data_IF_825875962216
#
_entry.id   IF_825875962216
#
_cell.length_a   1.000
_cell.length_b   1.000
_cell.length_c   1.000
_cell.angle_alpha   90.00
_cell.angle_beta   90.00
_cell.angle_gamma   90.00
#
_symmetry.space_group_name_H-M   'P 1'
#
loop_
_entity.id
_entity.type
_entity.pdbx_description
1 polymer ?
#
# COMPACT_ATOMS: atom_id res chain seq x y z
N UNK A 1 -5.93 -11.21 6.49
CA UNK A 1 -5.37 -11.21 7.91
C UNK A 1 -6.49 -10.84 8.91
N UNK A 2 -6.92 -9.35 8.49
CA UNK A 2 -7.73 -8.84 9.72
C UNK A 2 -9.15 -9.64 10.01
N UNK A 3 -9.42 -10.32 9.43
CA UNK A 3 -10.69 -11.33 9.70
C UNK A 3 -9.65 -12.39 10.32
N UNK A 4 -9.29 -13.44 9.95
CA UNK A 4 -8.37 -14.37 11.03
C UNK A 4 -7.37 -14.14 12.17
N UNK A 5 -7.28 -12.94 12.27
CA UNK A 5 -6.73 -12.87 13.34
C UNK A 5 -7.85 -11.74 14.54
N UNK A 6 -9.01 -11.64 13.95
CA UNK A 6 -9.96 -10.79 14.52
C UNK A 6 -9.76 -9.51 14.83
N UNK A 7 -9.66 -8.92 14.03
CA UNK A 7 -9.61 -7.31 14.09
C UNK A 7 -10.07 -6.88 12.99
N UNK A 8 -11.32 -7.35 13.28
CA UNK A 8 -12.44 -6.46 12.21
C UNK A 8 -13.61 -6.43 13.30
N UNK A 9 -13.70 -4.97 13.20
CA UNK A 9 -15.44 -4.45 13.55
C UNK A 9 -16.57 -6.12 13.75
N UNK A 10 -17.42 -5.95 14.11
CA UNK A 10 -18.68 -7.20 14.26
C UNK A 10 -19.54 -6.69 12.97
N UNK A 11 -19.63 -5.52 12.52
CA UNK A 11 -20.11 -4.80 11.54
C UNK A 11 -19.35 -5.71 10.14
N UNK A 12 -18.17 -5.48 9.99
CA UNK A 12 -17.54 -5.80 8.89
C UNK A 12 -17.50 -6.98 8.73
N UNK A 13 -17.05 -7.95 9.88
CA UNK A 13 -17.07 -9.29 9.86
C UNK A 13 -18.42 -10.09 9.26
N UNK A 14 -19.38 -9.80 9.26
CA UNK A 14 -20.60 -10.11 9.16
C UNK A 14 -20.55 -9.79 7.69
N UNK A 15 -20.03 -8.59 7.23
CA UNK A 15 -19.85 -8.50 5.72
C UNK A 15 -19.03 -9.30 5.17
N UNK A 16 -17.86 -9.53 5.96
CA UNK A 16 -16.73 -10.70 5.24
C UNK A 16 -17.27 -11.81 5.30
N UNK A 17 -17.80 -12.07 5.95
CA UNK A 17 -18.40 -13.59 5.91
C UNK A 17 -19.40 -14.05 5.15
N UNK A 18 -20.57 -13.04 4.92
CA UNK A 18 -20.97 -12.57 3.76
C UNK A 18 -20.45 -13.16 1.71
N UNK A 19 -19.27 -12.13 2.09
CA UNK A 19 -18.58 -12.39 0.87
C UNK A 19 -17.66 -14.40 0.74
N UNK A 20 -17.94 -14.12 1.75
CA UNK A 20 -17.13 -15.32 1.95
C UNK A 20 -17.66 -16.94 1.15
N UNK A 21 -19.47 -17.11 1.80
CA UNK A 21 -20.50 -17.19 1.41
C UNK A 21 -20.63 -17.88 0.05
N UNK A 22 -20.01 -16.43 -1.00
CA UNK A 22 -20.45 -16.58 -2.64
C UNK A 22 -19.22 -16.62 -2.63
N UNK A 23 -17.77 -16.67 -2.39
CA UNK A 23 -16.45 -16.75 -2.92
C UNK A 23 -15.69 -17.77 -2.43
N UNK A 24 -15.57 -18.80 -2.93
CA UNK A 24 -14.71 -20.09 -3.02
C UNK A 24 -13.42 -19.88 -3.12
N UNK A 25 -12.58 -18.82 -3.66
CA UNK A 25 -11.60 -18.26 -3.67
C UNK A 25 -10.91 -18.06 -2.61
N UNK A 26 -11.49 -16.56 -2.02
CA UNK A 26 -11.64 -15.55 -0.83
C UNK A 26 -11.55 -17.08 0.27
N UNK A 27 -12.66 -18.11 0.52
CA UNK A 27 -12.84 -19.12 1.42
C UNK A 27 -11.10 -19.60 1.65
N UNK A 28 -10.39 -20.25 0.13
CA UNK A 28 -9.41 -21.17 0.12
C UNK A 28 -8.37 -20.35 0.73
N UNK A 29 -8.07 -18.91 0.21
CA UNK A 29 -7.14 -17.87 0.83
C UNK A 29 -7.20 -17.70 2.37
N UNK A 30 -8.36 -17.90 2.77
CA UNK A 30 -8.75 -17.85 4.75
C UNK A 30 -8.16 -18.97 4.83
N UNK A 31 -8.40 -20.42 4.13
CA UNK A 31 -8.05 -21.68 5.07
C UNK A 31 -6.62 -21.96 4.69
N UNK A 32 -5.58 -21.23 4.06
CA UNK A 32 -4.45 -21.51 4.20
C UNK A 32 -3.52 -20.52 5.08
N UNK A 33 -4.26 -19.35 5.17
CA UNK A 33 -3.71 -18.48 6.28
C UNK A 33 -4.45 -18.48 7.78
N UNK A 34 -5.09 -19.67 7.63
CA UNK A 34 -6.01 -19.88 9.27
C UNK A 34 -5.00 -20.69 9.99
N UNK A 35 -4.27 -21.81 9.28
CA UNK A 35 -2.99 -22.56 9.55
C UNK A 35 -1.93 -22.02 10.75
N UNK A 36 -1.39 -20.62 9.71
CA UNK A 36 -0.12 -19.57 10.42
C UNK A 36 -0.82 -18.94 11.73
N UNK A 37 -2.47 -18.67 11.79
CA UNK A 37 -2.70 -18.21 12.77
C UNK A 37 -3.46 -18.81 13.95
N UNK A 38 -3.46 -20.44 13.77
CA UNK A 38 -3.74 -21.22 15.03
C UNK A 38 -2.12 -21.26 15.77
N UNK A 39 -0.59 -21.05 15.07
CA UNK A 39 0.36 -21.26 15.43
C UNK A 39 0.42 -19.81 16.31
N UNK A 40 0.67 -18.89 15.74
CA UNK A 40 0.29 -17.73 16.29
C UNK A 40 -0.27 -17.24 17.36
N UNK A 41 -1.68 -18.34 17.64
CA UNK A 41 -2.07 -18.14 18.73
C UNK A 41 -1.79 -18.96 20.14
N UNK A 42 -0.66 -19.88 19.71
CA UNK A 42 0.27 -20.18 20.86
C UNK A 42 1.06 -19.71 20.86
N UNK A 43 1.67 -18.02 20.68
CA UNK A 43 2.53 -17.43 21.09
C UNK A 43 2.02 -16.74 22.51
N UNK A 44 2.74 -16.98 23.40
CA UNK A 44 1.95 -16.05 24.94
C UNK A 44 2.19 -14.64 24.57
N UNK A 45 0.88 -14.12 25.27
CA UNK A 45 0.97 -12.92 24.87
C UNK A 45 2.02 -11.92 25.49
N UNK A 46 2.27 -12.17 26.35
CA UNK A 46 3.46 -11.55 26.95
C UNK A 46 4.91 -11.14 26.23
N UNK A 47 5.21 -12.15 24.97
CA UNK A 47 6.16 -11.81 23.85
C UNK A 47 6.03 -10.97 23.22
N UNK A 48 4.34 -10.85 23.01
CA UNK A 48 4.43 -10.09 21.92
C UNK A 48 4.18 -8.82 22.90
N UNK A 49 3.98 -8.11 23.66
CA UNK A 49 3.91 -6.69 24.51
C UNK A 49 5.17 -6.65 24.57
N UNK A 50 6.69 -7.52 25.05
CA UNK A 50 7.88 -7.56 25.38
C UNK A 50 8.22 -7.16 24.58
N UNK A 51 8.12 -7.63 22.58
CA UNK A 51 8.63 -7.15 21.55
C UNK A 51 8.43 -5.72 21.26
N UNK A 52 6.88 -4.93 21.72
CA UNK A 52 6.45 -3.85 21.11
C UNK A 52 7.38 -2.66 22.07
N UNK A 53 7.95 -2.85 23.17
CA UNK A 53 8.38 -2.02 24.23
C UNK A 53 9.84 -2.30 24.00
N UNK A 54 10.47 -3.68 23.60
CA UNK A 54 12.18 -3.14 23.09
C UNK A 54 12.16 -3.30 21.76
N UNK A 55 11.24 -2.36 21.09
CA UNK A 55 12.06 -2.61 19.68
C UNK A 55 13.64 -1.05 19.73
N UNK A 56 14.34 -1.93 18.79
CA UNK A 56 15.74 -0.86 18.52
C UNK A 56 15.16 0.33 18.25
N UNK A 57 16.15 1.36 18.94
CA UNK A 57 15.98 2.84 18.38
C UNK A 57 16.02 2.76 16.60
N UNK A 58 14.75 3.16 16.14
CA UNK A 58 14.98 3.20 14.84
C UNK A 58 15.63 4.30 14.10
N UNK A 59 16.44 3.77 13.36
CA UNK A 59 17.66 4.76 12.67
C UNK A 59 17.32 6.56 12.42
N UNK A 60 17.87 7.29 12.77
CA UNK A 60 17.41 9.02 12.64
C UNK A 60 17.28 9.30 11.46
N UNK A 61 17.97 8.60 10.42
CA UNK A 61 18.20 8.63 9.09
C UNK A 61 16.49 7.87 8.48
N UNK A 62 15.94 7.24 8.88
CA UNK A 62 15.14 6.39 8.06
C UNK A 62 13.75 7.67 7.36
N UNK A 63 13.71 8.68 8.74
CA UNK A 63 12.61 9.67 7.98
C UNK A 63 13.17 10.69 7.26
N UNK A 64 14.00 11.21 7.52
CA UNK A 64 15.19 11.76 6.32
C UNK A 64 15.31 11.40 5.34
N UNK A 65 15.38 9.83 4.98
CA UNK A 65 15.99 9.03 3.81
C UNK A 65 14.57 8.93 2.90
N UNK A 66 13.45 8.72 3.44
CA UNK A 66 12.11 8.44 3.08
C UNK A 66 11.63 9.94 2.58
N UNK A 67 11.91 11.36 3.05
CA UNK A 67 11.82 12.69 2.99
C UNK A 67 12.22 12.82 1.27
N UNK A 68 13.55 12.60 1.79
CA UNK A 68 14.43 12.94 0.29
C UNK A 68 14.18 11.69 -0.92
N UNK A 69 13.69 10.56 -0.71
CA UNK A 69 13.27 9.70 -1.69
C UNK A 69 11.95 10.12 -2.47
N UNK A 70 10.90 10.61 -1.40
CA UNK A 70 9.68 11.25 -2.05
C UNK A 70 9.89 12.69 -2.61
N UNK A 71 10.64 13.87 -2.48
CA UNK A 71 11.23 14.48 -2.95
C UNK A 71 11.91 14.36 -4.50
N UNK A 72 12.72 13.19 -4.11
CA UNK A 72 13.23 12.78 -5.79
C UNK A 72 12.37 12.27 -6.75
N UNK A 73 11.30 11.67 -6.45
CA UNK A 73 10.03 11.11 -7.25
C UNK A 73 9.20 12.50 -7.57
N UNK A 74 8.66 13.39 -6.61
CA UNK A 74 8.22 14.44 -7.00
C UNK A 74 8.63 15.57 -7.89
N UNK A 75 10.18 15.61 -7.50
CA UNK A 75 10.89 16.08 -9.01
C UNK A 75 10.77 15.72 -10.47
N UNK A 76 11.10 14.41 -10.28
CA UNK A 76 11.21 13.74 -11.38
C UNK A 76 9.89 13.77 -12.17
N UNK A 77 8.36 13.40 -11.50
CA UNK A 77 7.35 13.88 -11.90
C UNK A 77 7.28 14.97 -12.60
N UNK A 78 7.88 16.17 -11.68
CA UNK A 78 6.77 17.32 -12.48
C UNK A 78 7.81 17.71 -13.26
N UNK A 79 9.22 17.23 -13.67
CA UNK A 79 10.44 17.66 -14.96
C UNK A 79 9.42 16.57 -15.64
N UNK A 80 8.92 15.50 -16.00
CA UNK A 80 8.77 14.79 -17.04
C UNK A 80 7.11 15.58 -17.10
N UNK A 81 6.14 16.26 -16.32
CA UNK A 81 5.13 16.99 -16.76
C UNK A 81 5.61 18.13 -17.51
N UNK A 82 6.59 19.00 -17.21
CA UNK A 82 6.98 20.43 -18.06
C UNK A 82 7.19 19.73 -18.89
N UNK A 83 8.71 19.18 -19.46
CA UNK A 83 8.51 18.01 -20.40
C UNK A 83 7.60 18.03 -21.59
N UNK A 84 6.27 17.47 -21.30
CA UNK A 84 5.28 16.89 -21.56
C UNK A 84 4.97 17.90 -21.98
N UNK A 85 4.40 18.87 -20.90
CA UNK A 85 3.93 20.02 -21.69
C UNK A 85 4.24 21.10 -22.65
N UNK A 86 5.73 21.33 -22.59
CA UNK A 86 6.47 21.91 -23.97
C UNK A 86 6.45 21.06 -24.83
N UNK A 87 6.88 19.75 -24.94
CA UNK A 87 6.58 19.11 -26.51
C UNK A 87 5.05 19.02 -27.17
N UNK A 88 3.89 19.14 -26.16
CA UNK A 88 2.36 19.30 -26.35
C UNK A 88 2.36 20.91 -27.64
N UNK A 89 3.63 21.91 -26.80
CA UNK A 89 3.15 23.74 -26.92
C UNK A 89 3.57 23.31 -28.56
N UNK A 90 4.95 22.95 -28.34
CA UNK A 90 6.20 22.72 -29.77
C UNK A 90 4.95 21.70 -30.90
N UNK A 91 4.58 20.57 -30.67
CA UNK A 91 3.54 20.21 -31.76
C UNK A 91 2.50 20.79 -32.13
N UNK A 92 1.83 21.27 -31.30
CA UNK A 92 0.55 22.16 -31.41
C UNK A 92 0.84 23.47 -32.35
N UNK A 93 1.69 24.27 -31.91
CA UNK A 93 2.66 25.30 -32.63
C UNK A 93 3.00 25.14 -33.78
N UNK A 94 3.23 23.81 -34.58
CA UNK A 94 3.92 23.27 -35.56
C UNK A 94 2.70 22.55 -36.47
N UNK A 95 1.68 22.22 -35.81
CA UNK A 95 0.61 21.86 -36.45
C UNK A 95 -0.09 22.47 -37.23
N UNK A 96 -0.47 24.01 -36.27
CA UNK A 96 -1.22 25.60 -36.42
C UNK A 96 -0.86 26.09 -37.67
N UNK A 97 0.73 26.06 -37.59
CA UNK A 97 1.58 26.72 -38.83
C UNK A 97 1.58 26.04 -40.26
N UNK A 98 1.16 24.68 -40.24
CA UNK A 98 1.30 23.70 -41.30
C UNK A 98 -0.51 23.59 -41.74
N UNK A 99 -1.16 23.71 -40.61
CA UNK A 99 -2.85 24.36 -41.08
C UNK A 99 -3.51 25.58 -41.75
N UNK A 100 -2.40 26.67 -41.34
CA UNK A 100 -2.76 27.89 -41.68
C UNK A 100 -1.50 28.74 -42.81
N UNK A 101 -1.12 28.22 -43.75
CA UNK A 101 -0.29 28.92 -44.47
C UNK A 101 -1.00 29.87 -45.16
#
# INVERSE_FOLDING_TARGET
MAYVLGSLSPGDRLAYERHLSACPPCEHEVCLLAGTAGLLSRVPAEWAVDSLTTAPPLPVTVLPGLAQAELAVRRRRLAITVVAILLAATVGAVLAHFLCP
#
